data_IF_979948295908
#
_entry.id   IF_979948295908
#
_cell.length_a   1.000
_cell.length_b   1.000
_cell.length_c   1.000
_cell.angle_alpha   90.00
_cell.angle_beta   90.00
_cell.angle_gamma   90.00
#
_symmetry.space_group_name_H-M   'P 1'
#
loop_
_entity.id
_entity.type
_entity.pdbx_description
1 polymer ?
#
# COMPACT_ATOMS: atom_id res chain seq x y z
N UNK A 1 -12.94 11.62 -21.08
CA UNK A 1 -13.88 11.11 -20.24
C UNK A 1 -14.61 11.56 -20.82
N UNK A 2 -15.69 10.63 -20.92
CA UNK A 2 -17.46 11.04 -21.64
C UNK A 2 -18.28 11.36 -20.48
N UNK A 3 -19.53 12.44 -21.83
CA UNK A 3 -19.86 13.03 -21.10
C UNK A 3 -20.61 13.45 -19.61
N UNK A 4 -20.64 12.03 -19.76
CA UNK A 4 -21.74 11.55 -18.35
C UNK A 4 -20.85 11.58 -17.14
N UNK A 5 -19.77 10.92 -17.24
CA UNK A 5 -18.59 11.02 -16.46
C UNK A 5 -18.22 12.44 -15.44
N UNK A 6 -18.37 13.65 -16.92
CA UNK A 6 -18.16 14.93 -16.33
C UNK A 6 -19.09 15.47 -16.01
N UNK A 7 -20.17 15.25 -16.65
CA UNK A 7 -21.65 15.75 -15.77
C UNK A 7 -21.33 15.78 -14.43
N UNK A 8 -20.94 14.25 -14.24
CA UNK A 8 -21.15 13.74 -12.36
C UNK A 8 -20.16 14.09 -11.77
N UNK A 9 -18.89 14.39 -12.53
CA UNK A 9 -17.66 14.76 -11.80
C UNK A 9 -17.93 16.45 -11.39
N UNK A 10 -18.67 17.32 -12.16
CA UNK A 10 -19.26 18.76 -11.69
C UNK A 10 -20.29 18.49 -11.16
N UNK A 11 -20.78 17.55 -10.77
CA UNK A 11 -22.01 17.67 -9.63
C UNK A 11 -21.00 17.21 -8.36
N UNK A 12 -19.91 16.31 -7.95
CA UNK A 12 -19.48 15.34 -7.29
C UNK A 12 -18.70 17.02 -6.56
N UNK A 13 -18.06 17.47 -7.42
CA UNK A 13 -17.14 18.96 -7.04
C UNK A 13 -17.76 20.09 -6.55
N UNK A 14 -19.27 20.00 -6.57
CA UNK A 14 -19.83 21.29 -6.48
C UNK A 14 -20.74 20.85 -4.47
N UNK A 15 -21.10 19.76 -4.50
CA UNK A 15 -21.68 18.84 -3.38
C UNK A 15 -20.79 18.90 -2.58
N UNK A 16 -19.46 18.73 -2.90
CA UNK A 16 -17.99 18.20 -1.65
C UNK A 16 -17.25 19.37 -1.56
N UNK A 17 -17.11 20.54 -2.26
CA UNK A 17 -16.58 21.71 -2.33
C UNK A 17 -16.06 22.36 -1.01
N UNK A 18 -17.03 22.51 -0.14
CA UNK A 18 -16.93 22.15 1.12
C UNK A 18 -15.62 21.37 2.29
N UNK A 19 -14.99 19.57 1.79
CA UNK A 19 -14.59 19.00 1.71
C UNK A 19 -12.96 19.42 1.25
N UNK A 20 -12.77 20.21 0.28
CA UNK A 20 -11.62 20.19 -0.55
C UNK A 20 -11.79 19.90 -1.82
N UNK A 21 -10.27 20.53 -2.60
CA UNK A 21 -10.53 20.43 -4.03
C UNK A 21 -10.41 19.02 -4.26
N UNK A 22 -11.62 18.38 -5.12
CA UNK A 22 -11.11 17.26 -5.62
C UNK A 22 -11.04 17.12 -6.81
N UNK A 23 -9.21 16.24 -7.23
CA UNK A 23 -8.50 16.21 -8.40
C UNK A 23 -9.13 15.05 -8.64
N UNK A 24 -8.59 14.58 -9.49
CA UNK A 24 -9.24 13.18 -10.22
C UNK A 24 -8.09 12.62 -11.67
N UNK A 25 -7.85 11.51 -11.26
CA UNK A 25 -6.69 10.43 -12.27
C UNK A 25 -7.31 9.24 -13.00
N UNK A 26 -7.15 9.04 -14.20
CA UNK A 26 -7.71 7.77 -15.02
C UNK A 26 -7.14 6.20 -14.34
N UNK A 27 -7.68 5.57 -13.43
CA UNK A 27 -7.37 4.64 -12.73
C UNK A 27 -8.80 3.08 -13.08
N UNK A 28 -8.55 1.96 -13.39
CA UNK A 28 -9.24 0.78 -13.41
C UNK A 28 -10.31 0.68 -14.52
N UNK A 29 -10.17 1.87 -15.54
CA UNK A 29 -10.95 1.91 -16.48
C UNK A 29 -12.17 2.93 -16.09
N UNK A 30 -12.43 4.03 -15.42
CA UNK A 30 -12.27 5.21 -14.72
C UNK A 30 -11.70 5.93 -14.44
N UNK A 31 -12.42 6.68 -13.24
CA UNK A 31 -11.47 7.77 -12.80
C UNK A 31 -11.39 8.09 -11.26
N UNK A 32 -10.43 7.50 -10.65
CA UNK A 32 -10.06 7.92 -9.43
C UNK A 32 -10.35 9.68 -8.81
N UNK A 33 -10.87 9.76 -7.27
CA UNK A 33 -11.61 10.95 -7.08
C UNK A 33 -10.19 11.11 -6.24
N UNK A 34 -9.51 11.94 -5.46
CA UNK A 34 -8.91 11.89 -4.19
C UNK A 34 -9.08 13.75 -4.18
N UNK A 35 -8.85 13.58 -2.62
CA UNK A 35 -8.39 14.98 -1.99
C UNK A 35 -7.72 15.08 -0.87
N UNK A 36 -6.69 15.85 -0.86
CA UNK A 36 -5.38 15.79 -0.58
C UNK A 36 -4.08 14.34 -0.80
N UNK A 37 -4.61 14.02 -1.85
CA UNK A 37 -3.61 13.17 -2.59
C UNK A 37 -4.50 11.66 -1.52
N UNK A 38 -6.07 11.33 -1.28
CA UNK A 38 -6.27 10.70 -0.57
C UNK A 38 -7.79 10.11 -1.39
N UNK A 39 -7.68 8.97 -2.08
CA UNK A 39 -8.75 8.73 -2.87
C UNK A 39 -9.67 7.45 -1.90
N UNK A 40 -10.95 8.49 -2.00
CA UNK A 40 -12.62 8.67 -1.50
C UNK A 40 -13.21 7.71 -2.49
N UNK A 41 -13.09 8.03 -3.67
CA UNK A 41 -14.40 7.59 -4.55
C UNK A 41 -13.66 7.36 -5.87
N UNK A 42 -14.03 6.67 -6.81
CA UNK A 42 -14.50 6.39 -7.93
C UNK A 42 -15.50 6.67 -8.82
N UNK A 43 -15.11 6.82 -9.94
CA UNK A 43 -16.27 7.37 -11.37
C UNK A 43 -16.06 6.53 -12.34
N UNK A 44 -17.36 5.77 -12.71
CA UNK A 44 -16.92 4.77 -13.51
C UNK A 44 -18.49 4.91 -14.49
N UNK A 45 -18.77 4.88 -15.65
CA UNK A 45 -19.19 4.70 -16.47
C UNK A 45 -20.24 5.74 -15.69
N UNK A 46 -20.39 6.93 -15.16
CA UNK A 46 -21.08 8.44 -15.46
C UNK A 46 -21.92 8.12 -14.17
N UNK A 47 -20.83 7.27 -12.53
CA UNK A 47 -21.61 6.64 -11.50
C UNK A 47 -20.41 6.92 -10.14
N UNK A 48 -20.87 7.45 -9.74
CA UNK A 48 -20.20 7.64 -8.14
C UNK A 48 -19.78 6.04 -7.66
N UNK A 49 -18.70 5.55 -7.01
CA UNK A 49 -18.22 5.04 -5.81
C UNK A 49 -17.72 5.10 -4.93
N UNK A 50 -18.67 5.65 -3.33
CA UNK A 50 -17.01 6.09 -2.20
C UNK A 50 -17.18 4.65 -2.01
N UNK A 51 -16.17 5.04 -1.74
CA UNK A 51 -15.06 4.06 -0.77
C UNK A 51 -15.21 3.74 0.50
N UNK A 52 -15.55 2.12 0.26
CA UNK A 52 -15.99 1.80 1.70
C UNK A 52 -15.14 1.39 3.12
N UNK A 53 -15.57 1.32 3.96
CA UNK A 53 -15.03 1.66 5.50
C UNK A 53 -15.80 1.07 6.44
N UNK A 54 -15.35 0.64 7.67
CA UNK A 54 -16.26 0.12 8.63
C UNK A 54 -17.50 0.94 8.97
N UNK A 55 -17.27 2.19 8.79
CA UNK A 55 -18.05 3.27 9.29
C UNK A 55 -19.09 3.25 8.24
N UNK A 56 -18.85 3.27 7.03
CA UNK A 56 -20.07 2.90 6.33
C UNK A 56 -20.80 1.62 6.00
N UNK A 57 -20.71 0.82 7.26
CA UNK A 57 -21.39 -0.36 7.12
C UNK A 57 -22.81 -0.57 7.46
N UNK A 58 -23.48 0.54 8.38
CA UNK A 58 -24.92 0.31 8.65
C UNK A 58 -25.58 0.72 7.03
N UNK A 59 -24.84 1.85 6.04
CA UNK A 59 -25.66 2.41 5.40
C UNK A 59 -25.38 0.99 4.06
N UNK A 60 -24.33 0.06 4.15
CA UNK A 60 -23.95 -1.05 3.40
C UNK A 60 -25.68 -2.08 3.20
N UNK A 61 -25.48 -2.15 4.55
CA UNK A 61 -26.32 -3.17 5.31
C UNK A 61 -27.76 -2.77 4.77
N UNK A 62 -28.11 -1.00 5.51
CA UNK A 62 -29.79 -0.97 4.68
C UNK A 62 -29.88 -0.97 3.26
N UNK A 63 -29.32 -0.83 2.44
CA UNK A 63 -29.32 0.09 1.20
C UNK A 63 -28.71 -1.26 0.31
N UNK A 64 -27.86 -2.08 0.52
CA UNK A 64 -27.09 -3.45 -0.34
C UNK A 64 -26.88 -2.77 -1.22
N UNK A 65 -25.76 -1.61 -1.80
CA UNK A 65 -25.51 -0.95 -2.73
C UNK A 65 -24.56 -1.77 -3.34
N UNK A 66 -24.29 -2.15 -4.77
CA UNK A 66 -23.47 -2.85 -5.46
C UNK A 66 -22.01 -2.14 -5.33
N UNK A 67 -21.00 -3.30 -5.31
CA UNK A 67 -20.09 -2.97 -5.03
C UNK A 67 -19.38 -2.70 -6.55
N UNK A 68 -18.34 -1.69 -7.02
CA UNK A 68 -17.34 -1.86 -7.96
C UNK A 68 -16.70 -3.02 -8.47
N UNK A 69 -16.83 -3.62 -9.73
CA UNK A 69 -15.88 -4.33 -10.04
C UNK A 69 -14.92 -3.86 -11.14
N UNK A 70 -13.97 -4.42 -11.29
CA UNK A 70 -13.30 -4.35 -12.51
C UNK A 70 -12.33 -5.18 -13.01
N UNK A 71 -12.27 -5.18 -14.67
CA UNK A 71 -11.71 -6.70 -15.12
C UNK A 71 -10.41 -6.05 -15.30
N UNK A 72 -9.55 -6.95 -14.75
CA UNK A 72 -7.75 -7.09 -14.81
C UNK A 72 -7.80 -8.53 -15.58
N UNK A 73 -6.98 -8.88 -16.84
CA UNK A 73 -6.26 -9.59 -17.24
C UNK A 73 -8.01 -10.43 -17.69
N UNK A 74 -8.87 -10.56 -17.45
CA UNK A 74 -9.54 -11.29 -18.00
C UNK A 74 -10.32 -11.83 -16.71
N UNK A 75 -9.86 -11.41 -15.63
CA UNK A 75 -10.94 -12.09 -13.76
C UNK A 75 -11.48 -10.42 -13.21
N UNK A 76 -12.52 -10.80 -12.56
CA UNK A 76 -13.20 -10.08 -12.27
C UNK A 76 -12.53 -9.71 -11.14
N UNK A 77 -12.58 -8.08 -10.56
CA UNK A 77 -11.78 -7.96 -9.07
C UNK A 77 -12.65 -7.42 -8.17
N UNK A 78 -13.58 -7.41 -7.45
CA UNK A 78 -14.48 -6.74 -6.57
C UNK A 78 -13.56 -5.60 -6.02
N UNK A 79 -13.76 -4.40 -6.12
CA UNK A 79 -13.00 -3.13 -5.25
C UNK A 79 -13.66 -2.93 -4.37
N UNK A 80 -13.13 -2.32 -3.05
CA UNK A 80 -13.75 -1.80 -1.96
C UNK A 80 -14.56 -0.28 -1.97
N UNK A 81 -15.43 -0.46 -2.89
CA UNK A 81 -15.84 0.98 -3.74
C UNK A 81 -17.52 0.77 -3.58
N UNK A 82 -18.64 0.64 -3.19
CA UNK A 82 -19.80 0.86 -3.21
C UNK A 82 -20.54 2.33 -3.92
N UNK A 83 -21.77 1.84 -4.84
CA UNK A 83 -22.43 2.46 -5.32
C UNK A 83 -23.39 3.94 -5.18
N UNK A 84 -22.81 4.94 -4.86
CA UNK A 84 -23.59 5.82 -4.44
C UNK A 84 -24.98 6.37 -5.46
N UNK A 85 -26.08 5.10 -5.17
CA UNK A 85 -27.49 5.44 -5.57
C UNK A 85 -28.19 6.95 -5.73
N UNK A 86 -29.12 7.00 -6.23
CA UNK A 86 -30.42 7.84 -6.59
C UNK A 86 -30.41 8.61 -5.27
N UNK A 87 -30.46 7.56 -4.26
CA UNK A 87 -31.58 7.94 -2.56
C UNK A 87 -30.35 8.66 -1.83
N UNK A 88 -28.90 8.23 -2.07
CA UNK A 88 -27.60 9.32 -1.70
C UNK A 88 -27.81 10.72 -2.29
N UNK A 89 -27.98 10.33 -3.66
CA UNK A 89 -27.56 11.41 -4.50
C UNK A 89 -28.93 12.55 -3.95
N UNK A 90 -29.71 11.96 -3.79
CA UNK A 90 -31.28 13.14 -3.27
C UNK A 90 -31.23 13.91 -2.06
N UNK A 91 -30.30 13.34 -0.85
CA UNK A 91 -29.91 13.69 0.15
C UNK A 91 -28.08 14.59 0.33
N UNK A 92 -27.96 15.87 -0.10
CA UNK A 92 -26.67 16.24 -0.14
C UNK A 92 -25.85 16.24 0.86
N UNK A 93 -26.47 16.34 2.09
CA UNK A 93 -25.74 16.16 3.41
C UNK A 93 -25.33 14.72 3.53
N UNK A 94 -26.53 13.83 3.29
CA UNK A 94 -26.02 12.43 3.61
C UNK A 94 -24.59 12.06 2.78
N UNK A 95 -24.74 12.36 1.36
CA UNK A 95 -23.84 12.28 0.61
C UNK A 95 -22.22 12.77 0.91
N UNK A 96 -22.55 14.47 0.95
CA UNK A 96 -21.32 14.56 2.03
C UNK A 96 -20.81 14.20 3.39
N UNK A 97 -21.46 13.48 4.04
CA UNK A 97 -20.99 13.00 5.44
C UNK A 97 -20.80 11.61 5.10
N UNK A 98 -21.47 10.51 4.10
CA UNK A 98 -20.28 9.33 3.28
C UNK A 98 -19.09 9.68 2.26
N UNK A 99 -19.00 11.00 2.10
CA UNK A 99 -18.06 10.83 1.05
C UNK A 99 -16.82 11.32 2.41
N UNK A 100 -16.96 12.41 3.28
CA UNK A 100 -16.17 12.77 4.27
C UNK A 100 -15.71 11.73 5.09
N UNK A 101 -16.28 10.50 5.45
CA UNK A 101 -16.29 9.19 6.44
C UNK A 101 -15.33 8.46 5.43
N UNK A 102 -15.53 8.45 4.07
CA UNK A 102 -14.84 7.60 2.98
C UNK A 102 -13.43 8.43 2.78
N UNK A 103 -13.37 9.68 3.09
CA UNK A 103 -12.00 10.65 3.21
C UNK A 103 -10.99 10.51 4.50
N UNK A 104 -11.74 10.51 5.54
CA UNK A 104 -10.69 10.47 6.77
C UNK A 104 -10.84 9.05 6.97
N UNK A 105 -11.43 7.99 6.74
CA UNK A 105 -10.45 6.32 6.69
C UNK A 105 -9.67 6.74 4.99
N UNK A 106 -9.90 6.99 4.72
CA UNK A 106 -8.78 7.09 3.21
C UNK A 106 -7.55 7.81 3.47
N UNK A 107 -7.46 8.70 4.33
CA UNK A 107 -6.47 9.63 5.05
C UNK A 107 -5.61 8.96 6.46
N UNK A 108 -6.62 8.04 7.16
CA UNK A 108 -5.58 7.52 8.51
C UNK A 108 -5.26 5.79 7.25
N UNK A 109 -5.67 5.08 6.70
CA UNK A 109 -5.39 3.88 5.51
C UNK A 109 -3.98 5.09 5.28
N UNK A 110 -4.05 6.35 4.39
CA UNK A 110 -2.30 6.76 4.19
C UNK A 110 -1.41 6.96 5.00
N UNK A 111 -1.94 7.68 5.90
CA UNK A 111 -1.00 7.55 7.41
C UNK A 111 -0.60 6.72 7.80
N UNK A 112 -1.59 5.43 7.91
CA UNK A 112 -0.78 4.15 8.65
C UNK A 112 0.37 3.45 7.77
N UNK A 113 -0.25 3.63 6.33
CA UNK A 113 0.98 2.98 5.49
C UNK A 113 2.33 3.89 5.17
N UNK A 114 1.81 5.25 5.37
CA UNK A 114 3.39 5.82 5.43
C UNK A 114 4.32 5.98 7.10
N UNK A 115 3.49 5.42 8.15
CA UNK A 115 3.62 4.99 9.61
C UNK A 115 4.34 3.35 9.12
N UNK A 116 4.12 2.99 8.84
CA UNK A 116 4.48 1.54 8.19
C UNK A 116 5.76 1.72 7.53
N UNK A 117 6.72 1.85 7.96
CA UNK A 117 7.92 1.74 7.06
C UNK A 117 8.05 0.53 6.12
N UNK A 118 8.53 0.88 5.05
CA UNK A 118 8.29 -0.41 4.56
C UNK A 118 10.02 -0.96 4.09
N UNK A 119 9.88 -2.33 4.63
CA UNK A 119 11.15 -2.92 4.17
C UNK A 119 12.03 -2.60 3.10
N UNK A 120 11.78 -2.42 1.72
CA UNK A 120 12.00 -1.63 0.45
C UNK A 120 12.69 -0.10 0.68
N UNK A 121 12.10 0.71 1.95
CA UNK A 121 12.42 2.04 2.52
C UNK A 121 13.21 2.53 3.22
N UNK A 122 13.97 1.25 3.71
CA UNK A 122 15.07 1.11 5.13
C UNK A 122 16.31 1.29 3.86
N UNK A 123 17.30 1.72 4.47
CA UNK A 123 18.85 2.08 4.23
C UNK A 123 19.04 0.67 2.88
N UNK A 124 20.05 1.00 1.95
CA UNK A 124 20.10 -0.43 1.30
C UNK A 124 19.15 -1.14 0.80
N UNK A 125 18.15 -1.09 1.51
CA UNK A 125 17.04 -2.52 0.51
C UNK A 125 16.66 -1.95 -0.77
N UNK A 126 15.93 -2.52 -1.34
CA UNK A 126 14.88 -1.90 -2.81
C UNK A 126 13.90 -2.94 -2.93
N UNK A 127 13.17 -3.17 -3.86
CA UNK A 127 11.92 -3.59 -4.28
C UNK A 127 12.00 -5.01 -4.26
N UNK A 128 13.28 -5.36 -4.94
CA UNK A 128 13.61 -6.85 -5.25
C UNK A 128 13.96 -7.53 -4.18
N UNK A 129 14.96 -6.87 -3.03
CA UNK A 129 15.06 -7.93 -1.92
C UNK A 129 13.96 -7.57 -0.74
N UNK A 130 12.76 -6.60 -1.07
CA UNK A 130 11.41 -6.48 -0.04
C UNK A 130 10.72 -7.92 -0.43
N UNK A 131 10.58 -8.07 -1.56
CA UNK A 131 9.99 -8.93 -2.53
C UNK A 131 10.59 -10.84 -1.71
N UNK A 132 12.07 -10.79 -2.04
CA UNK A 132 12.83 -11.83 -1.37
C UNK A 132 12.43 -12.27 -0.19
N UNK A 133 12.39 -11.34 0.74
CA UNK A 133 12.39 -11.43 1.94
C UNK A 133 10.84 -11.70 2.30
N UNK A 134 10.48 -11.35 1.62
CA UNK A 134 8.53 -11.69 1.81
C UNK A 134 8.45 -13.41 1.40
N UNK A 135 9.18 -13.84 0.26
CA UNK A 135 9.09 -15.32 -0.03
C UNK A 135 9.68 -15.89 0.96
N UNK A 136 10.51 -15.70 1.48
CA UNK A 136 11.55 -15.90 2.69
C UNK A 136 10.46 -15.53 4.56
N UNK A 137 9.39 -15.04 4.36
CA UNK A 137 8.78 -15.12 5.01
C UNK A 137 8.84 -13.56 6.15
N UNK A 138 9.61 -12.92 5.95
CA UNK A 138 9.87 -11.63 6.79
C UNK A 138 9.08 -10.60 6.05
N UNK A 139 8.13 -10.17 6.46
CA UNK A 139 6.65 -9.11 5.82
C UNK A 139 7.07 -7.68 5.89
N UNK A 140 7.49 -7.35 7.51
CA UNK A 140 7.84 -6.50 7.73
C UNK A 140 9.02 -5.92 8.47
N UNK A 141 9.52 -4.50 8.94
CA UNK A 141 10.61 -4.23 9.76
C UNK A 141 10.78 -4.70 11.12
N UNK A 142 9.45 -4.95 11.69
CA UNK A 142 9.78 -5.69 13.21
C UNK A 142 9.87 -6.99 12.97
N UNK A 143 9.81 -7.54 11.78
CA UNK A 143 10.26 -8.97 11.74
C UNK A 143 11.54 -8.91 11.32
N UNK A 144 11.96 -8.34 10.13
CA UNK A 144 13.28 -8.45 9.81
C UNK A 144 14.27 -7.86 10.96
N UNK A 145 13.72 -6.96 12.13
CA UNK A 145 14.40 -6.23 13.06
C UNK A 145 14.99 -7.64 14.41
N UNK A 146 13.19 -8.47 14.46
CA UNK A 146 13.66 -9.56 15.24
C UNK A 146 14.23 -10.65 14.81
N UNK A 147 14.17 -11.44 13.58
CA UNK A 147 15.50 -11.96 12.92
C UNK A 147 16.89 -11.77 12.88
N UNK A 148 17.31 -10.56 12.91
CA UNK A 148 18.59 -9.69 12.58
C UNK A 148 19.17 -10.14 11.28
N UNK A 149 20.39 -9.80 11.09
CA UNK A 149 21.19 -9.59 9.76
C UNK A 149 21.17 -11.25 9.02
N UNK A 150 21.39 -11.75 9.96
CA UNK A 150 22.29 -13.67 10.27
C UNK A 150 21.48 -14.19 9.44
N UNK A 151 20.20 -14.11 10.21
CA UNK A 151 18.94 -15.20 10.00
C UNK A 151 18.31 -14.88 8.60
N UNK A 152 17.80 -13.63 8.99
CA UNK A 152 17.18 -12.98 7.60
C UNK A 152 18.21 -13.51 6.19
N UNK A 153 19.39 -13.54 6.13
CA UNK A 153 19.93 -13.77 5.04
C UNK A 153 20.00 -15.15 5.25
N UNK A 154 20.18 -16.07 5.99
CA UNK A 154 20.29 -17.31 6.22
C UNK A 154 18.83 -17.77 5.15
N UNK A 155 17.46 -16.87 5.77
CA UNK A 155 16.30 -17.45 5.18
C UNK A 155 16.35 -17.34 3.74
N UNK A 156 16.68 -15.87 3.27
CA UNK A 156 16.65 -15.47 1.76
C UNK A 156 18.00 -16.98 0.76
N UNK A 157 19.10 -17.17 1.76
CA UNK A 157 19.76 -18.31 0.87
C UNK A 157 18.67 -19.81 0.25
N UNK A 158 18.00 -19.89 0.80
CA UNK A 158 17.05 -20.89 1.14
C UNK A 158 16.17 -20.89 -0.21
N UNK A 159 15.64 -19.62 -0.78
CA UNK A 159 15.19 -19.40 -2.04
C UNK A 159 16.26 -18.94 -3.05
N UNK A 160 17.37 -18.44 -2.75
CA UNK A 160 18.51 -17.52 -3.40
C UNK A 160 19.98 -18.58 -3.29
N UNK A 161 21.00 -19.72 -3.63
CA UNK A 161 22.02 -20.08 -3.65
C UNK A 161 23.12 -18.95 -3.69
N UNK A 162 22.96 -18.29 -3.97
CA UNK A 162 23.90 -17.05 -4.61
C UNK A 162 23.97 -15.88 -4.18
N UNK A 163 23.60 -15.92 -2.61
CA UNK A 163 23.86 -14.29 -1.89
C UNK A 163 25.23 -13.73 -1.51
N UNK A 164 25.23 -12.81 -1.81
CA UNK A 164 26.69 -11.77 -1.59
C UNK A 164 26.94 -11.75 0.13
N UNK A 165 28.00 -11.17 0.35
CA UNK A 165 28.11 -10.43 1.39
C UNK A 165 27.48 -9.47 1.92
N UNK A 166 27.93 -8.46 0.55
CA UNK A 166 27.10 -6.98 0.81
C UNK A 166 25.64 -7.09 1.04
N UNK A 167 24.91 -8.26 0.78
CA UNK A 167 23.41 -8.57 0.89
C UNK A 167 23.55 -8.45 2.90
N UNK A 168 24.09 -9.30 3.11
CA UNK A 168 24.11 -9.43 4.67
C UNK A 168 24.68 -8.20 5.56
N UNK A 169 25.53 -7.52 5.24
CA UNK A 169 26.17 -5.66 5.09
C UNK A 169 24.46 -4.74 4.97
N UNK A 170 23.71 -4.98 3.60
CA UNK A 170 22.72 -4.02 3.40
C UNK A 170 21.63 -4.45 4.87
N UNK A 171 21.55 -5.59 5.08
CA UNK A 171 20.09 -6.04 5.77
C UNK A 171 20.81 -5.40 7.15
N UNK A 172 22.17 -5.74 7.56
CA UNK A 172 22.50 -4.97 8.89
C UNK A 172 22.70 -3.49 8.94
N UNK A 173 22.88 -2.92 7.99
CA UNK A 173 22.60 -1.15 7.68
C UNK A 173 21.14 -0.79 7.88
N UNK A 174 20.13 -1.75 6.77
CA UNK A 174 18.90 -1.34 7.07
C UNK A 174 18.10 -1.13 8.83
N UNK A 175 18.54 -2.77 9.21
CA UNK A 175 18.53 -2.77 10.82
C UNK A 175 19.10 -1.68 11.40
N UNK A 176 19.56 -1.35 11.62
CA UNK A 176 20.63 -0.35 12.94
C UNK A 176 20.04 1.03 12.22
N UNK A 177 19.65 1.09 10.73
CA UNK A 177 18.86 2.98 10.19
C UNK A 177 20.07 3.35 9.64
N UNK A 178 21.09 2.69 9.05
CA UNK A 178 22.20 3.45 8.85
C UNK A 178 22.85 2.88 7.51
N UNK A 179 23.44 3.80 6.31
CA UNK A 179 24.12 3.16 5.08
C UNK A 179 24.88 2.10 5.49
N UNK A 180 25.31 1.13 4.67
CA UNK A 180 26.11 -0.15 5.12
C UNK A 180 27.64 0.26 4.96
N UNK A 181 27.82 1.17 3.90
CA UNK A 181 29.31 2.03 4.08
C UNK A 181 29.73 2.54 5.44
N UNK A 182 28.43 2.76 6.37
CA UNK A 182 28.91 3.32 7.53
C UNK A 182 28.75 2.64 8.44
N UNK A 183 28.68 1.10 8.34
CA UNK A 183 28.74 0.13 9.41
C UNK A 183 29.84 0.59 10.04
N UNK A 184 29.58 -0.09 11.58
CA UNK A 184 31.15 0.32 12.59
C UNK A 184 31.86 -0.98 12.21
N UNK A 185 33.76 -0.59 11.66
CA UNK A 185 34.14 -1.53 11.58
C UNK A 185 34.40 -3.12 12.06
N UNK A 186 33.90 -3.08 13.39
CA UNK A 186 33.61 -4.09 14.37
C UNK A 186 32.65 -4.73 13.80
N UNK A 187 31.30 -4.49 13.38
CA UNK A 187 30.42 -4.99 13.38
C UNK A 187 30.26 -5.49 11.53
N UNK A 188 31.04 -4.89 10.96
CA UNK A 188 31.48 -5.76 8.90
C UNK A 188 32.25 -6.68 9.61
N UNK A 189 33.49 -6.51 10.26
CA UNK A 189 34.70 -7.91 10.58
C UNK A 189 33.45 -8.83 11.26
N UNK A 190 33.02 -8.90 11.95
CA UNK A 190 32.05 -9.79 12.56
C UNK A 190 30.69 -10.34 11.46
N UNK A 191 30.59 -9.71 10.60
CA UNK A 191 29.38 -10.39 9.33
C UNK A 191 30.67 -11.14 8.76
N UNK A 192 31.77 -10.20 8.13
CA UNK A 192 32.63 -11.10 6.96
C UNK A 192 32.82 -12.61 7.95
N UNK A 193 33.52 -12.13 9.10
CA UNK A 193 33.97 -13.56 9.67
C UNK A 193 32.86 -14.90 9.85
N UNK A 194 31.98 -14.37 10.47
CA UNK A 194 30.74 -15.15 10.28
C UNK A 194 29.75 -15.63 8.19
N UNK A 195 30.24 -14.58 8.09
CA UNK A 195 30.18 -15.06 6.32
C UNK A 195 31.27 -16.63 6.00
N UNK A 196 32.32 -16.17 5.65
CA UNK A 196 33.72 -17.04 5.88
C UNK A 196 33.48 -18.33 6.30
N UNK A 197 33.08 -18.60 7.73
CA UNK A 197 32.91 -19.82 8.42
C UNK A 197 31.98 -20.45 7.62
N UNK A 198 30.95 -19.84 7.05
CA UNK A 198 29.52 -20.55 6.53
C UNK A 198 29.77 -20.56 5.62
N UNK A 199 30.31 -20.20 4.54
CA UNK A 199 30.76 -20.53 3.11
C UNK A 199 31.52 -22.01 2.98
N UNK A 200 32.80 -21.78 4.34
CA UNK A 200 33.53 -22.75 4.19
C UNK A 200 33.03 -24.14 4.86
N UNK A 201 31.83 -23.92 5.20
CA UNK A 201 31.15 -25.34 5.99
C UNK A 201 29.92 -26.00 5.18
N UNK A 202 29.46 -25.11 4.14
CA UNK A 202 28.72 -25.30 2.58
C UNK A 202 29.39 -26.07 0.84
N UNK A 203 31.09 -25.91 1.48
CA UNK A 203 31.46 -26.65 0.38
C UNK A 203 32.18 -27.86 0.94
N UNK A 204 32.05 -28.12 1.85
CA UNK A 204 32.67 -29.94 2.04
C UNK A 204 31.15 -31.02 2.34
#
# INVERSE_FOLDING_TARGET
>A
MDKASSDTLVRVQNTLSSLGNVTHRSLFGGYSLAINDAVFAMLVEGRLYLRASDQSRDYQQAHNPPMLVCTRRGRHISLNYYLADETLWRSPSALREHARIALDCAQAEKTERARERRVKDLPNLNVQLEMSLWEAGIRDVETLCAFGAKECWLKLRKARKNLSLHVLYALQGAITGTHEAALPTQIREELLEWFMQFSVQNQS
#
